data_IF_321579984430
#
_entry.id   IF_321579984430
#
_cell.length_a   1.000
_cell.length_b   1.000
_cell.length_c   1.000
_cell.angle_alpha   90.00
_cell.angle_beta   90.00
_cell.angle_gamma   90.00
#
_symmetry.space_group_name_H-M   'P 1'
#
loop_
_entity.id
_entity.type
_entity.pdbx_description
1 polymer ?
#
# COMPACT_ATOMS: atom_id res chain seq x y z
N UNK A 1 0.53 -6.19 4.38
CA UNK A 1 1.60 -7.64 4.69
C UNK A 1 2.87 -6.82 4.73
N UNK A 2 3.26 -7.01 6.74
CA UNK A 2 4.68 -6.64 6.77
C UNK A 2 6.34 -6.77 6.10
N UNK A 3 6.13 -6.81 4.91
CA UNK A 3 6.74 -7.18 3.75
C UNK A 3 6.78 -6.14 2.83
N UNK A 4 5.83 -5.11 3.37
CA UNK A 4 6.08 -3.73 2.71
C UNK A 4 7.30 -2.57 3.59
N UNK A 5 8.35 -2.58 2.97
CA UNK A 5 8.99 -2.00 3.93
C UNK A 5 8.75 -0.12 4.31
N UNK A 6 8.10 0.41 3.29
CA UNK A 6 7.43 1.83 3.62
C UNK A 6 6.70 1.60 4.58
N UNK A 7 5.87 0.73 5.06
CA UNK A 7 4.83 0.12 5.77
C UNK A 7 5.25 0.63 7.24
N UNK A 8 6.77 0.95 7.64
CA UNK A 8 7.47 0.52 9.17
C UNK A 8 7.74 2.41 9.34
N UNK A 9 7.64 3.26 8.80
CA UNK A 9 8.26 4.59 8.54
C UNK A 9 7.07 5.51 9.58
N UNK A 10 7.57 6.51 10.63
CA UNK A 10 6.72 7.15 11.28
C UNK A 10 6.75 8.48 11.12
N UNK A 11 7.70 9.49 9.82
CA UNK A 11 7.63 10.18 8.99
C UNK A 11 6.59 11.50 8.54
N UNK A 12 5.63 10.35 8.17
CA UNK A 12 4.33 10.93 7.58
C UNK A 12 3.28 10.20 7.84
N UNK A 13 2.04 10.98 7.82
CA UNK A 13 0.62 10.11 7.76
C UNK A 13 0.49 9.16 6.56
N UNK A 14 0.61 8.42 6.25
CA UNK A 14 0.20 7.67 5.32
C UNK A 14 -0.78 6.54 6.05
N UNK A 15 -1.49 6.57 4.56
CA UNK A 15 -2.29 4.88 4.74
C UNK A 15 -1.75 3.53 4.80
N UNK A 16 -2.57 2.69 4.68
CA UNK A 16 -2.08 1.20 4.84
C UNK A 16 -2.12 0.39 5.84
N UNK A 17 -2.15 -1.01 5.93
CA UNK A 17 -1.59 -1.52 6.70
C UNK A 17 -1.29 -3.13 6.48
N UNK A 18 -0.83 -4.05 7.20
CA UNK A 18 -0.43 -5.61 6.86
C UNK A 18 -1.97 -6.36 6.24
N UNK A 19 -3.09 -5.80 6.30
CA UNK A 19 -4.37 -5.96 5.73
C UNK A 19 -4.50 -5.76 3.92
N UNK A 20 -3.30 -4.66 4.10
CA UNK A 20 -3.67 -3.95 2.56
C UNK A 20 -3.13 -2.64 2.12
N UNK A 21 -3.06 -1.96 0.72
CA UNK A 21 -3.04 -0.87 0.88
C UNK A 21 -3.86 0.31 0.63
N UNK A 22 -3.89 1.12 1.42
CA UNK A 22 -5.18 2.06 1.43
C UNK A 22 -4.28 3.35 0.97
N UNK A 23 -5.39 4.91 0.83
CA UNK A 23 -4.96 5.92 1.71
C UNK A 23 -5.83 6.69 2.23
N UNK A 24 -5.07 7.83 2.67
CA UNK A 24 -6.22 8.76 2.99
C UNK A 24 -6.36 9.81 2.59
N UNK A 25 -8.07 10.29 2.26
CA UNK A 25 -8.16 11.23 1.54
C UNK A 25 -8.52 12.36 1.85
N UNK A 26 -8.40 12.82 3.32
CA UNK A 26 -8.51 13.71 4.13
C UNK A 26 -10.55 14.07 4.34
N UNK A 27 -10.49 15.25 4.94
CA UNK A 27 -12.18 15.15 5.02
C UNK A 27 -12.66 16.11 4.10
N UNK A 28 -12.79 17.45 4.84
CA UNK A 28 -13.62 18.29 3.87
C UNK A 28 -11.91 19.33 2.84
N UNK A 29 -11.19 19.14 3.47
CA UNK A 29 -9.50 19.34 2.44
C UNK A 29 -9.46 18.39 1.64
N UNK A 30 -9.48 17.65 0.59
CA UNK A 30 -8.77 16.42 -0.06
C UNK A 30 -7.26 16.63 -0.01
N UNK A 31 -6.74 15.40 0.41
CA UNK A 31 -5.73 14.66 0.31
C UNK A 31 -5.63 13.58 -0.92
N UNK A 32 -4.65 13.78 -2.52
CA UNK A 32 -4.01 12.80 -2.76
C UNK A 32 -3.56 11.83 -2.38
N UNK A 33 -2.86 10.73 -2.61
CA UNK A 33 -2.14 9.36 -2.22
C UNK A 33 -0.63 10.15 -2.31
N UNK A 34 0.21 9.95 -1.33
CA UNK A 34 1.13 10.19 -1.42
C UNK A 34 2.01 8.78 -1.40
N UNK A 35 3.30 9.40 -2.09
CA UNK A 35 4.51 8.93 -2.52
C UNK A 35 4.41 7.31 -2.52
N UNK A 36 4.46 7.23 -0.80
CA UNK A 36 4.76 5.78 -0.10
C UNK A 36 3.23 4.87 -0.52
N UNK A 37 1.80 5.17 -0.48
CA UNK A 37 1.06 4.93 -0.64
C UNK A 37 0.50 4.11 -1.87
N UNK A 38 1.11 5.46 -3.11
CA UNK A 38 1.61 4.57 -3.89
C UNK A 38 2.35 3.31 -3.91
N UNK A 39 3.64 3.46 -3.67
CA UNK A 39 4.04 2.57 -3.11
C UNK A 39 3.76 1.46 -2.84
N UNK A 40 2.53 0.92 -2.10
CA UNK A 40 2.27 0.16 -0.94
C UNK A 40 0.82 -0.58 -1.96
N UNK A 41 0.41 0.39 -2.90
CA UNK A 41 -0.66 -0.06 -4.18
C UNK A 41 0.36 -0.74 -5.15
N UNK A 42 1.42 -0.48 -5.67
CA UNK A 42 1.87 -1.16 -6.84
C UNK A 42 3.00 -2.61 -6.11
N UNK A 43 3.29 -2.14 -5.07
CA UNK A 43 4.07 -3.26 -4.44
C UNK A 43 2.70 -4.30 -4.09
N UNK A 44 1.25 -4.19 -3.64
CA UNK A 44 0.98 -5.25 -3.49
C UNK A 44 -0.11 -5.47 -4.39
N UNK A 45 -0.17 -4.76 -5.48
CA UNK A 45 -0.46 -5.16 -7.10
C UNK A 45 0.39 -6.89 -7.52
N UNK A 46 1.82 -6.50 -7.45
CA UNK A 46 3.04 -7.68 -7.95
C UNK A 46 2.83 -8.59 -6.77
N UNK A 47 2.71 -7.90 -5.43
CA UNK A 47 2.34 -9.38 -4.72
C UNK A 47 1.57 -10.27 -5.00
N UNK A 48 0.40 -9.91 -5.34
CA UNK A 48 -1.11 -10.77 -5.78
C UNK A 48 -0.74 -11.70 -6.71
N UNK A 49 -0.51 -10.64 -7.90
CA UNK A 49 -0.40 -11.59 -9.23
C UNK A 49 0.92 -12.45 -9.52
N UNK A 50 2.08 -12.24 -8.68
CA UNK A 50 3.46 -13.13 -8.54
C UNK A 50 2.23 -14.35 -7.58
N UNK A 51 1.92 -14.06 -6.82
CA UNK A 51 1.23 -15.71 -5.67
C UNK A 51 0.32 -16.18 -6.77
N UNK A 52 -0.21 -15.65 -7.17
CA UNK A 52 -1.53 -16.19 -8.09
C UNK A 52 -1.19 -16.79 -9.09
N UNK A 53 0.28 -15.73 -9.97
CA UNK A 53 1.13 -17.13 -10.78
C UNK A 53 1.70 -18.37 -10.23
N UNK A 54 2.20 -18.28 -9.43
CA UNK A 54 2.55 -19.34 -9.04
C UNK A 54 0.67 -20.42 -8.36
N UNK A 55 0.66 -20.16 -7.90
CA UNK A 55 -1.32 -21.31 -7.54
C UNK A 55 -1.65 -21.80 -9.42
N UNK A 56 -1.77 -20.73 -10.11
CA UNK A 56 -1.81 -21.14 -11.34
C UNK A 56 -1.62 -22.03 -12.35
N UNK A 57 -0.41 -22.90 -11.91
CA UNK A 57 0.75 -24.05 -12.00
C UNK A 57 -0.02 -25.13 -12.04
#
# INVERSE_FOLDING_TARGET
PYTFEGQTTMDEIAGGSPYGASTIAGGDEPRMPSQIELDGARYQGRYVAELTAKLRG
#
